data_IF_275654983564
#
_entry.id   IF_275654983564
#
_cell.length_a   1.000
_cell.length_b   1.000
_cell.length_c   1.000
_cell.angle_alpha   90.00
_cell.angle_beta   90.00
_cell.angle_gamma   90.00
#
_symmetry.space_group_name_H-M   'P 1'
#
loop_
_entity.id
_entity.type
_entity.pdbx_description
1 polymer ?
#
# COMPACT_ATOMS: atom_id res chain seq x y z
N UNK A 1 20.84 1.08 2.30
CA UNK A 1 20.66 3.11 2.89
C UNK A 1 20.57 2.35 4.39
N UNK A 2 21.63 3.29 5.04
CA UNK A 2 21.80 3.04 6.20
C UNK A 2 21.11 4.44 6.85
N UNK A 3 20.78 4.31 7.99
CA UNK A 3 19.91 5.57 8.53
C UNK A 3 20.31 5.46 10.14
N UNK A 4 20.13 6.02 10.45
CA UNK A 4 20.18 5.99 12.25
C UNK A 4 18.81 5.59 12.50
N UNK A 5 18.66 5.55 14.05
CA UNK A 5 17.44 4.82 14.40
C UNK A 5 16.82 6.43 14.79
N UNK A 6 17.29 7.47 15.06
CA UNK A 6 16.55 8.95 14.62
C UNK A 6 15.76 8.58 14.06
N UNK A 7 16.67 8.99 12.95
CA UNK A 7 16.45 8.97 11.29
C UNK A 7 14.95 8.39 11.30
N UNK A 8 15.48 7.03 11.47
CA UNK A 8 14.36 6.01 10.91
C UNK A 8 12.91 6.21 11.22
N UNK A 9 13.47 6.42 12.68
CA UNK A 9 11.67 6.86 12.99
C UNK A 9 11.07 8.62 13.16
N UNK A 10 12.14 9.09 12.60
CA UNK A 10 11.37 10.58 11.97
C UNK A 10 10.87 10.18 10.26
N UNK A 11 11.15 9.18 9.70
CA UNK A 11 10.92 9.02 8.29
C UNK A 11 9.73 8.30 8.69
N UNK A 12 9.40 7.09 9.59
CA UNK A 12 7.93 6.54 9.61
C UNK A 12 7.24 7.06 10.32
N UNK A 13 7.63 8.20 10.78
CA UNK A 13 6.38 9.00 11.30
C UNK A 13 5.96 10.38 10.24
N UNK A 14 7.18 10.64 9.28
CA UNK A 14 6.70 11.77 7.87
C UNK A 14 5.48 10.63 7.14
N UNK A 15 5.93 9.26 7.16
CA UNK A 15 4.36 8.70 6.23
C UNK A 15 3.61 7.83 7.46
N UNK A 16 3.35 8.30 8.29
CA UNK A 16 2.53 7.87 9.48
C UNK A 16 2.45 6.51 10.12
N UNK A 17 3.72 6.02 10.09
CA UNK A 17 4.07 4.65 9.99
C UNK A 17 3.53 3.72 8.86
N UNK A 18 3.71 4.21 7.82
CA UNK A 18 2.97 3.28 6.42
C UNK A 18 3.79 3.23 5.72
N UNK A 19 4.14 1.92 4.66
CA UNK A 19 4.68 1.97 3.61
C UNK A 19 4.23 2.60 2.75
N UNK A 20 5.33 3.36 1.67
CA UNK A 20 5.17 4.44 1.12
C UNK A 20 4.36 4.52 -0.07
N UNK A 21 4.67 2.58 -0.07
CA UNK A 21 3.90 2.19 -2.02
C UNK A 21 2.80 1.84 -1.61
N UNK A 22 2.60 0.88 -0.60
CA UNK A 22 0.85 -0.06 -0.59
C UNK A 22 0.40 1.19 0.32
N UNK A 23 0.97 1.51 2.00
CA UNK A 23 0.35 2.08 2.61
C UNK A 23 -0.05 1.21 3.91
N UNK A 24 0.46 0.10 3.69
CA UNK A 24 0.06 -0.74 4.78
C UNK A 24 0.90 -0.40 6.38
N UNK A 25 0.57 -0.22 7.65
CA UNK A 25 1.48 -0.27 8.44
C UNK A 25 2.63 -0.80 8.79
N UNK A 26 4.12 -0.19 9.16
CA UNK A 26 4.62 -0.79 9.11
C UNK A 26 5.17 -1.54 10.10
N UNK A 27 5.87 -2.89 10.68
CA UNK A 27 6.19 -2.92 11.50
C UNK A 27 7.28 -2.15 12.81
N UNK A 28 7.06 -2.73 13.66
CA UNK A 28 8.51 -2.03 14.19
C UNK A 28 9.86 -1.49 13.59
N UNK A 29 10.05 -3.38 13.04
CA UNK A 29 11.39 -3.56 12.45
C UNK A 29 10.95 -4.43 11.44
N UNK A 30 12.50 -4.33 10.63
CA UNK A 30 12.11 -5.07 9.30
C UNK A 30 11.58 -4.34 8.04
N UNK A 31 11.19 -3.21 8.05
CA UNK A 31 11.07 -2.32 6.83
C UNK A 31 12.01 -1.43 6.08
N UNK A 32 12.37 -1.21 5.37
CA UNK A 32 13.46 -0.67 4.26
C UNK A 32 13.04 0.98 4.32
N UNK A 33 14.52 1.78 4.35
CA UNK A 33 14.54 3.08 3.14
C UNK A 33 14.78 2.71 2.12
N UNK A 34 14.33 3.28 1.11
CA UNK A 34 14.97 3.51 -0.14
C UNK A 34 14.54 4.73 -0.55
N UNK A 35 16.05 4.82 -1.35
CA UNK A 35 16.38 6.57 -1.83
C UNK A 35 14.76 6.37 -3.20
N UNK A 36 14.66 7.75 -3.69
CA UNK A 36 13.61 8.15 -4.35
C UNK A 36 13.96 9.49 -4.77
N UNK A 37 13.56 9.76 -6.21
CA UNK A 37 13.47 11.33 -6.30
C UNK A 37 13.13 12.21 -5.26
N UNK A 38 13.76 13.14 -5.22
CA UNK A 38 13.25 14.49 -4.29
C UNK A 38 11.94 15.31 -4.77
N UNK A 39 12.06 15.22 -6.45
CA UNK A 39 11.08 15.25 -7.17
C UNK A 39 9.40 15.28 -6.63
N UNK A 40 9.70 13.36 -6.24
CA UNK A 40 8.34 12.60 -6.12
C UNK A 40 8.41 13.22 -4.57
N UNK A 41 9.49 12.63 -3.73
CA UNK A 41 9.26 13.02 -2.34
C UNK A 41 10.09 13.66 -1.34
N UNK A 42 9.98 14.44 -1.09
CA UNK A 42 10.47 15.32 -0.51
C UNK A 42 11.52 14.46 0.54
N UNK A 43 13.00 15.11 0.58
CA UNK A 43 14.04 14.69 1.85
C UNK A 43 14.58 13.22 0.38
N UNK A 44 14.21 12.51 -0.44
CA UNK A 44 14.39 12.01 -1.50
C UNK A 44 14.68 10.15 -0.75
N UNK A 45 13.50 9.81 0.83
CA UNK A 45 13.95 8.53 0.69
C UNK A 45 12.56 8.35 1.65
N UNK A 46 12.09 7.03 0.96
CA UNK A 46 10.90 6.38 1.96
C UNK A 46 11.07 4.74 2.48
N UNK A 47 10.19 5.01 2.99
CA UNK A 47 10.07 3.61 3.82
C UNK A 47 9.49 2.77 3.53
N UNK A 48 10.00 1.84 3.13
CA UNK A 48 8.95 0.16 2.65
C UNK A 48 9.04 -0.87 3.22
N UNK A 49 7.77 -1.53 2.90
CA UNK A 49 7.73 -2.66 3.88
C UNK A 49 8.46 -3.75 3.04
N UNK A 50 8.39 -5.14 3.77
CA UNK A 50 9.69 -5.98 2.97
C UNK A 50 8.72 -6.95 2.12
N UNK A 51 7.07 -6.47 1.87
CA UNK A 51 6.54 -7.19 0.42
C UNK A 51 6.77 -6.04 -0.42
N UNK A 52 7.07 -4.57 -0.21
CA UNK A 52 6.72 -3.95 -1.70
C UNK A 52 8.36 -4.24 -2.26
N UNK A 53 9.43 -4.51 -1.28
CA UNK A 53 10.91 -4.58 -1.86
C UNK A 53 10.84 -5.78 -2.22
N UNK A 54 10.76 -7.01 -2.12
CA UNK A 54 10.41 -8.19 -2.38
C UNK A 54 10.01 -8.14 -4.46
N UNK A 55 8.58 -7.28 -4.35
CA UNK A 55 7.86 -7.14 -5.33
C UNK A 55 8.44 -6.27 -6.61
N UNK A 56 9.30 -5.20 -5.74
CA UNK A 56 9.47 -4.10 -6.74
C UNK A 56 10.95 -4.12 -7.26
N UNK A 57 11.91 -5.33 -6.30
CA UNK A 57 13.39 -5.42 -6.55
C UNK A 57 14.20 -3.66 -6.90
N UNK A 58 14.87 -3.80 -7.86
CA UNK A 58 14.90 -2.25 -8.10
C UNK A 58 14.41 -1.18 -9.47
N UNK A 59 12.97 -1.30 -9.11
CA UNK A 59 12.30 -1.07 -10.37
C UNK A 59 12.47 0.66 -9.76
N UNK A 60 12.07 1.35 -10.67
CA UNK A 60 11.76 3.14 -10.15
C UNK A 60 10.35 2.47 -9.69
N UNK A 61 10.06 3.91 -9.16
CA UNK A 61 8.57 4.12 -9.03
C UNK A 61 7.56 3.99 -10.27
N UNK A 62 8.31 4.09 -11.04
CA UNK A 62 7.20 4.16 -12.52
C UNK A 62 7.27 2.74 -12.95
N UNK A 63 8.57 2.14 -13.09
CA UNK A 63 9.01 0.91 -13.45
C UNK A 63 7.90 0.21 -12.59
N UNK A 64 7.64 0.26 -11.41
CA UNK A 64 6.83 -0.63 -10.57
C UNK A 64 5.10 -0.51 -10.74
N UNK A 65 4.99 0.70 -10.96
CA UNK A 65 3.52 0.92 -10.97
C UNK A 65 3.11 -0.02 -12.36
N UNK A 66 4.15 0.38 -13.61
CA UNK A 66 4.21 -0.70 -14.39
C UNK A 66 3.85 -1.70 -14.20
N UNK A 67 4.72 -2.40 -13.47
CA UNK A 67 4.65 -4.19 -12.79
C UNK A 67 3.02 -4.64 -11.90
N UNK A 68 2.80 -3.43 -11.66
CA UNK A 68 1.50 -3.48 -10.50
C UNK A 68 0.27 -3.61 -11.63
N UNK A 69 0.40 -2.98 -12.60
CA UNK A 69 -0.47 -2.88 -13.89
C UNK A 69 -1.06 -4.25 -14.21
N UNK A 70 -0.02 -5.33 -14.45
CA UNK A 70 -0.56 -6.54 -15.25
C UNK A 70 -0.58 -7.28 -13.94
N UNK A 71 -0.76 -6.93 -13.06
CA UNK A 71 -0.77 -8.50 -11.95
C UNK A 71 -2.07 -8.99 -12.11
N UNK A 72 -2.97 -8.23 -12.46
CA UNK A 72 -4.66 -8.67 -12.71
C UNK A 72 -4.30 -9.78 -13.85
N UNK A 73 -3.90 -9.24 -15.29
CA UNK A 73 -3.77 -9.79 -15.95
C UNK A 73 -2.87 -11.45 -16.07
N UNK A 74 -2.13 -11.36 -15.53
CA UNK A 74 -0.55 -12.30 -14.95
C UNK A 74 -1.54 -13.34 -14.17
N UNK A 75 -2.43 -13.34 -13.28
CA UNK A 75 -2.99 -13.99 -12.23
C UNK A 75 -3.66 -14.89 -12.94
N UNK A 76 -4.70 -13.82 -14.35
CA UNK A 76 -5.80 -14.70 -14.66
C UNK A 76 -4.71 -16.12 -16.07
N UNK A 77 -3.77 -15.08 -15.86
CA UNK A 77 -3.24 -16.65 -17.41
C UNK A 77 -2.40 -17.40 -16.18
N UNK A 78 -2.29 -17.47 -15.37
CA UNK A 78 -1.36 -18.55 -14.50
C UNK A 78 -2.21 -18.83 -13.20
N UNK A 79 -3.01 -18.57 -13.00
CA UNK A 79 -3.38 -19.12 -11.85
C UNK A 79 -5.25 -19.95 -11.74
N UNK A 80 -5.67 -20.75 -11.95
CA UNK A 80 -6.39 -21.48 -11.90
C UNK A 80 -7.16 -21.28 -10.68
N UNK A 81 -6.86 -20.99 -9.63
CA UNK A 81 -7.82 -20.70 -8.66
C UNK A 81 -8.13 -18.97 -8.47
N UNK A 82 -7.81 -18.17 -9.48
CA UNK A 82 -7.85 -16.63 -9.51
C UNK A 82 -9.19 -17.09 -10.65
N UNK A 83 -8.90 -17.46 -11.75
CA UNK A 83 -10.06 -17.81 -12.77
C UNK A 83 -10.76 -18.09 -11.82
N UNK A 84 -11.21 -19.44 -11.29
CA UNK A 84 -12.21 -20.14 -10.43
C UNK A 84 -12.69 -19.38 -9.79
N UNK A 85 -12.61 -18.02 -9.02
CA UNK A 85 -12.68 -17.19 -8.17
C UNK A 85 -13.47 -15.90 -9.18
N UNK A 86 -12.67 -15.94 -10.30
CA UNK A 86 -13.47 -14.84 -10.81
C UNK A 86 -14.91 -15.52 -11.95
N UNK A 87 -14.69 -16.47 -12.16
CA UNK A 87 -15.52 -17.32 -12.81
C UNK A 87 -17.19 -17.64 -12.03
N UNK A 88 -16.69 -17.77 -10.46
CA UNK A 88 -18.22 -17.39 -9.52
C UNK A 88 -18.62 -16.48 -8.41
N UNK A 89 -18.11 -15.50 -9.31
CA UNK A 89 -18.21 -14.25 -8.79
C UNK A 89 -17.63 -13.56 -7.40
N UNK A 90 -16.55 -14.28 -6.72
CA UNK A 90 -15.90 -14.19 -6.05
C UNK A 90 -14.59 -12.95 -5.41
N UNK A 91 -14.11 -12.75 -6.96
CA UNK A 91 -13.59 -11.67 -6.93
C UNK A 91 -14.17 -11.04 -8.21
N UNK A 92 -13.52 -9.96 -8.23
CA UNK A 92 -14.21 -8.96 -9.66
C UNK A 92 -12.70 -8.30 -9.87
N UNK A 93 -12.61 -8.05 -11.34
CA UNK A 93 -11.30 -6.83 -11.64
C UNK A 93 -11.68 -5.50 -11.66
N UNK A 94 -10.35 -4.72 -11.09
CA UNK A 94 -10.94 -3.37 -11.42
C UNK A 94 -9.69 -2.84 -12.44
N UNK A 95 -10.56 -1.99 -13.45
CA UNK A 95 -9.56 -0.97 -14.17
C UNK A 95 -9.23 -0.29 -13.35
N UNK A 96 -7.91 0.59 -12.68
CA UNK A 96 -7.91 1.70 -11.95
C UNK A 96 -6.18 1.59 -12.34
N UNK A 97 -5.71 2.84 -12.25
CA UNK A 97 -4.38 3.62 -11.88
C UNK A 97 -4.21 3.46 -10.85
N UNK A 98 -2.80 2.75 -10.65
CA UNK A 98 -2.32 2.54 -9.33
C UNK A 98 -1.75 3.68 -8.17
N UNK A 99 -2.33 4.03 -7.26
CA UNK A 99 -1.58 5.43 -6.88
C UNK A 99 -0.65 4.74 -5.17
N UNK A 100 0.46 5.08 -4.98
CA UNK A 100 1.36 4.76 -4.04
C UNK A 100 0.56 5.91 -2.86
N UNK A 101 0.81 5.22 -1.96
CA UNK A 101 0.66 6.07 -0.39
C UNK A 101 1.35 7.11 -0.15
N UNK A 102 2.99 7.59 -0.98
CA UNK A 102 3.54 8.65 -1.01
C UNK A 102 2.73 9.35 -2.00
N UNK A 103 1.93 8.94 -2.70
CA UNK A 103 1.43 10.60 -3.38
C UNK A 103 -0.12 10.52 -2.82
N UNK A 104 -0.29 9.74 -2.34
CA UNK A 104 -1.70 10.04 -1.97
C UNK A 104 -1.12 11.28 -0.08
N UNK A 105 0.00 11.03 0.52
CA UNK A 105 0.09 11.44 1.61
C UNK A 105 0.92 13.21 1.10
N UNK A 106 1.30 12.96 -0.15
CA UNK A 106 1.94 14.37 -0.11
C UNK A 106 0.16 15.05 -0.72
N UNK A 107 -0.41 14.91 -1.75
CA UNK A 107 -1.77 15.46 -1.33
C UNK A 107 -2.25 15.94 -0.10
N UNK A 108 -2.35 15.41 0.52
CA UNK A 108 -2.91 15.01 1.61
C UNK A 108 -2.08 16.09 2.77
N UNK A 109 -0.84 16.16 2.37
CA UNK A 109 0.02 17.76 3.31
C UNK A 109 -0.51 18.67 2.58
N UNK A 110 -0.66 18.85 1.07
CA UNK A 110 -1.32 19.71 0.34
C UNK A 110 -2.22 20.39 0.84
N UNK A 111 -3.31 19.84 0.82
CA UNK A 111 -4.45 19.89 1.70
C UNK A 111 -4.91 20.35 2.82
N UNK A 112 -4.03 19.71 3.33
CA UNK A 112 -4.19 19.76 4.59
C UNK A 112 -5.05 19.94 5.33
N UNK A 113 -5.74 20.16 5.15
CA UNK A 113 -6.75 20.29 5.20
C UNK A 113 -7.73 20.11 5.24
N UNK A 114 -7.83 19.45 5.55
CA UNK A 114 -8.79 18.99 5.24
C UNK A 114 -9.16 17.98 5.88
N UNK A 115 -9.22 17.61 5.70
CA UNK A 115 -9.71 17.14 5.86
C UNK A 115 -9.95 16.63 6.48
N UNK A 116 -9.57 16.51 6.17
CA UNK A 116 -10.09 15.56 6.58
C UNK A 116 -10.09 14.87 6.83
N UNK A 117 -10.75 14.58 6.72
CA UNK A 117 -10.96 13.93 6.86
C UNK A 117 -11.37 13.11 6.84
N UNK A 118 -11.78 12.97 7.07
CA UNK A 118 -12.29 12.28 6.87
C UNK A 118 -12.30 11.06 7.22
N UNK A 119 -12.55 11.04 6.84
CA UNK A 119 -12.65 10.09 7.22
C UNK A 119 -12.42 9.20 7.01
N UNK A 120 -12.53 9.15 7.04
CA UNK A 120 -12.49 7.94 7.09
C UNK A 120 -12.29 7.41 6.89
N UNK A 121 -12.72 7.40 6.83
CA UNK A 121 -12.46 6.37 7.53
C UNK A 121 -12.51 5.57 6.82
N UNK A 122 -12.74 5.75 6.84
CA UNK A 122 -12.55 4.72 6.90
C UNK A 122 -12.27 4.13 6.68
N UNK A 123 -12.56 4.17 6.97
CA UNK A 123 -13.01 3.36 7.09
C UNK A 123 -12.24 2.24 7.19
N UNK A 124 -12.87 2.37 6.87
CA UNK A 124 -12.59 1.80 7.00
C UNK A 124 -12.76 1.30 7.55
N UNK A 125 -13.17 0.99 7.29
CA UNK A 125 -13.17 0.82 8.09
C UNK A 125 -13.04 0.25 7.72
N UNK A 126 -13.32 0.24 8.23
CA UNK A 126 -12.96 -0.34 8.71
C UNK A 126 -13.23 -0.89 8.58
N UNK A 127 -12.86 -1.29 8.80
CA UNK A 127 -13.04 -1.41 8.56
C UNK A 127 -13.05 -1.86 8.22
N UNK A 128 -12.90 -2.14 8.07
CA UNK A 128 -12.96 -2.42 8.34
C UNK A 128 -12.77 -2.58 8.08
N UNK A 129 -13.00 -2.88 8.21
CA UNK A 129 -13.01 -2.99 8.66
C UNK A 129 -12.49 -4.02 8.38
N UNK A 130 -13.07 -4.32 9.03
CA UNK A 130 -12.67 -4.92 8.77
C UNK A 130 -12.31 -6.30 8.87
N UNK A 131 -13.39 -5.97 8.52
CA UNK A 131 -12.76 -6.54 8.82
C UNK A 131 -12.84 -6.99 9.83
N UNK A 132 -13.08 -7.20 9.72
CA UNK A 132 -13.78 -7.37 9.69
C UNK A 132 -13.57 -8.27 10.07
N UNK A 133 -13.54 -8.20 10.30
CA UNK A 133 -14.76 -8.78 10.69
C UNK A 133 -14.73 -9.91 10.47
N UNK A 134 -14.87 -9.99 10.51
CA UNK A 134 -15.13 -10.55 10.29
C UNK A 134 -15.19 -11.37 10.18
N UNK A 135 -15.46 -11.20 10.74
CA UNK A 135 -15.74 -11.50 11.36
C UNK A 135 -16.23 -12.26 10.92
N UNK A 136 -16.39 -12.61 11.17
CA UNK A 136 -16.75 -12.56 11.13
C UNK A 136 -17.29 -13.38 10.86
N UNK A 137 -17.24 -13.66 10.89
CA UNK A 137 -17.96 -14.56 11.10
C UNK A 137 -17.83 -15.20 10.78
N UNK A 138 -18.08 -15.34 10.42
CA UNK A 138 -18.43 -16.17 10.49
C UNK A 138 -18.49 -16.70 10.71
N UNK A 139 -18.45 -17.04 10.42
CA UNK A 139 -19.10 -17.37 11.23
C UNK A 139 -19.19 -18.17 11.13
N UNK A 140 -19.46 -18.17 10.89
CA UNK A 140 -19.76 -19.02 10.78
C UNK A 140 -20.50 -19.90 10.85
N UNK A 141 -20.35 -20.00 10.74
CA UNK A 141 -20.91 -20.43 10.09
C UNK A 141 -21.16 -21.11 10.42
N UNK A 142 -21.19 -21.75 10.52
CA UNK A 142 -21.42 -22.33 9.99
C UNK A 142 -22.05 -22.29 10.45
#
# INVERSE_FOLDING_TARGET
MHLSKSRREALRRQFNGCCAYCGETLPLQGWHAEAISEELVKGGVVPVCTTCRQIKGNASPEEFRALLAVQVERALRHSVNFRTAMRFGLVSQQVKKVEFWFQRCSTSHGLKTDKAMETPAAGHDPARDPRHTLSETAGTNV
#
